data_IF_228928421520
#
_entry.id   IF_228928421520
#
_cell.length_a   1.000
_cell.length_b   1.000
_cell.length_c   1.000
_cell.angle_alpha   90.00
_cell.angle_beta   90.00
_cell.angle_gamma   90.00
#
_symmetry.space_group_name_H-M   'P 1'
#
loop_
_entity.id
_entity.type
_entity.pdbx_description
1 polymer ?
#
# COMPACT_ATOMS: atom_id res chain seq x y z
N UNK A 1 6.66 -13.48 3.77
CA UNK A 1 7.98 -13.15 3.17
C UNK A 1 7.20 -11.67 2.23
N UNK A 2 6.13 -12.14 1.14
CA UNK A 2 5.52 -10.99 0.46
C UNK A 2 4.52 -9.93 1.31
N UNK A 3 3.97 -10.53 2.22
CA UNK A 3 2.99 -9.47 3.29
C UNK A 3 4.12 -8.89 3.96
N UNK A 4 5.10 -9.34 4.91
CA UNK A 4 6.25 -8.75 5.12
C UNK A 4 7.21 -7.23 4.92
N UNK A 5 7.45 -7.28 3.52
CA UNK A 5 7.50 -6.43 3.04
C UNK A 5 6.94 -5.56 2.36
N UNK A 6 5.13 -5.76 2.31
CA UNK A 6 4.01 -4.40 1.87
C UNK A 6 4.20 -3.83 3.32
N UNK A 7 4.11 -4.99 4.56
CA UNK A 7 3.74 -4.44 5.65
C UNK A 7 4.59 -3.37 6.22
N UNK A 8 6.19 -3.32 5.94
CA UNK A 8 7.61 -2.78 6.64
C UNK A 8 7.65 -1.61 5.72
N UNK A 9 6.93 -1.79 4.49
CA UNK A 9 6.86 -0.47 3.22
C UNK A 9 5.43 0.71 4.53
N UNK A 10 4.56 -0.50 4.80
CA UNK A 10 3.52 0.51 4.98
C UNK A 10 3.95 1.25 6.18
N UNK A 11 4.66 0.32 7.17
CA UNK A 11 4.72 1.35 8.51
C UNK A 11 5.98 2.39 8.43
N UNK A 12 7.09 2.33 7.30
CA UNK A 12 7.74 2.92 6.99
C UNK A 12 7.33 4.62 6.64
N UNK A 13 6.25 4.56 5.75
CA UNK A 13 5.06 5.54 5.43
C UNK A 13 3.90 6.31 6.16
N UNK A 14 3.89 4.95 6.98
CA UNK A 14 2.86 5.72 8.44
C UNK A 14 3.93 6.37 9.21
N UNK A 15 5.51 6.26 9.19
CA UNK A 15 6.00 6.99 10.38
C UNK A 15 7.02 8.14 9.32
N UNK A 16 6.38 8.20 8.01
CA UNK A 16 6.95 9.53 7.22
C UNK A 16 8.37 8.98 7.04
N UNK A 17 8.82 8.27 7.03
CA UNK A 17 10.22 7.76 6.66
C UNK A 17 10.86 8.17 5.14
N UNK A 18 11.91 9.13 5.44
CA UNK A 18 11.84 9.96 4.52
C UNK A 18 12.92 9.53 3.19
N UNK A 19 13.26 8.71 3.27
CA UNK A 19 14.02 7.57 2.55
C UNK A 19 12.77 6.83 1.15
N UNK A 20 11.81 6.01 2.21
CA UNK A 20 10.46 5.81 1.61
C UNK A 20 9.26 6.72 0.93
N UNK A 21 9.33 8.52 1.63
CA UNK A 21 8.73 9.20 1.41
C UNK A 21 9.19 9.87 -0.08
N UNK A 22 10.56 9.67 0.05
CA UNK A 22 11.56 10.21 -0.86
C UNK A 22 11.24 9.22 -2.51
N UNK A 23 10.65 7.62 -2.16
CA UNK A 23 10.76 6.84 -3.27
C UNK A 23 9.63 7.06 -3.81
N UNK A 24 8.81 7.23 -3.02
CA UNK A 24 7.18 7.55 -2.90
C UNK A 24 7.28 8.96 -4.26
N UNK A 25 7.47 9.57 -4.16
CA UNK A 25 7.69 10.93 -4.65
C UNK A 25 8.40 10.48 -6.41
N UNK A 26 9.44 10.07 -6.05
CA UNK A 26 10.46 9.59 -7.24
C UNK A 26 9.60 8.76 -8.01
N UNK A 27 8.81 7.84 -8.00
CA UNK A 27 7.92 7.02 -8.35
C UNK A 27 7.21 6.81 -9.55
N UNK A 28 7.26 6.91 -10.78
CA UNK A 28 6.16 7.45 -12.03
C UNK A 28 5.45 6.11 -12.00
N UNK A 29 4.82 5.86 -11.52
CA UNK A 29 3.09 4.85 -11.51
C UNK A 29 2.09 5.31 -10.48
N UNK A 30 1.14 4.33 -10.33
CA UNK A 30 0.06 4.49 -9.19
C UNK A 30 0.18 4.16 -7.82
N UNK A 31 1.53 5.49 -6.96
CA UNK A 31 1.67 5.33 -5.76
C UNK A 31 2.03 6.67 -5.63
N UNK A 32 1.67 7.39 -4.77
CA UNK A 32 2.00 8.32 -4.28
C UNK A 32 1.27 8.47 -2.84
N UNK A 33 1.20 9.60 -2.11
CA UNK A 33 1.15 10.31 -0.59
C UNK A 33 0.44 11.86 -1.49
N UNK A 34 -0.73 11.66 -0.40
CA UNK A 34 -1.54 12.62 0.07
C UNK A 34 -1.82 13.23 0.69
N UNK A 35 -0.60 14.90 0.68
CA UNK A 35 -0.81 15.85 2.15
C UNK A 35 -1.89 16.14 2.97
N UNK A 36 -3.26 16.21 2.24
CA UNK A 36 -4.10 16.65 2.40
C UNK A 36 -4.99 15.73 3.45
N UNK A 37 -4.96 14.05 3.16
CA UNK A 37 -5.69 13.29 3.55
C UNK A 37 -4.43 12.50 5.01
N UNK A 38 -3.32 12.49 4.44
CA UNK A 38 -2.37 12.28 5.38
C UNK A 38 -2.49 10.49 4.78
N UNK A 39 -2.54 10.21 3.50
CA UNK A 39 -2.66 9.14 3.05
C UNK A 39 -1.82 8.92 2.06
N UNK A 40 -1.42 7.25 1.90
CA UNK A 40 -1.20 6.67 1.05
C UNK A 40 -1.82 5.98 -0.47
N UNK A 41 -1.87 6.96 -1.40
CA UNK A 41 -2.44 6.31 -2.21
C UNK A 41 -2.13 5.52 -3.25
N UNK A 42 -2.36 3.68 -3.14
CA UNK A 42 -1.76 3.59 -4.65
C UNK A 42 -3.10 2.37 -5.35
N UNK A 43 -2.48 1.91 -6.84
CA UNK A 43 -3.45 0.82 -7.05
C UNK A 43 -2.36 -0.94 -7.11
N UNK A 44 -3.62 -1.62 -6.74
CA UNK A 44 -2.20 -3.02 -6.46
C UNK A 44 -1.67 -3.20 -6.89
N UNK A 45 -1.56 -2.80 -8.43
CA UNK A 45 -0.78 -2.39 -9.72
C UNK A 45 0.53 -1.93 -9.35
N UNK A 46 0.68 -0.77 -8.78
CA UNK A 46 1.39 0.10 -8.50
C UNK A 46 1.85 -0.25 -7.40
N UNK A 47 1.66 -0.90 -6.65
CA UNK A 47 2.21 -1.25 -5.36
C UNK A 47 3.12 -2.45 -5.52
N UNK A 48 2.98 -3.45 -6.15
CA UNK A 48 3.50 -4.34 -7.08
C UNK A 48 4.62 -4.09 -7.69
N UNK A 49 4.47 -3.19 -8.67
CA UNK A 49 5.63 -2.71 -9.42
C UNK A 49 6.57 -1.64 -8.31
N UNK A 50 6.18 -0.84 -7.13
CA UNK A 50 6.86 -0.23 -6.28
C UNK A 50 7.84 -1.16 -5.57
N UNK A 51 7.02 -2.30 -4.87
CA UNK A 51 8.04 -3.20 -4.29
C UNK A 51 9.16 -3.99 -4.82
N UNK A 52 9.08 -3.71 -6.52
CA UNK A 52 10.24 -4.76 -7.13
C UNK A 52 9.77 -5.93 -7.46
N UNK A 53 9.29 -6.30 -8.47
CA UNK A 53 8.05 -7.44 -8.95
C UNK A 53 9.86 -8.70 -9.20
N UNK A 54 10.78 -8.34 -9.16
CA UNK A 54 11.53 -9.56 -8.86
C UNK A 54 11.63 -10.52 -7.64
N UNK A 55 10.96 -10.00 -6.55
CA UNK A 55 11.21 -10.66 -5.95
C UNK A 55 9.47 -11.90 -4.87
N UNK A 56 8.68 -10.59 -5.55
CA UNK A 56 6.85 -11.00 -5.19
C UNK A 56 6.29 -12.02 -6.31
N UNK A 57 6.81 -13.22 -7.45
CA UNK A 57 6.77 -13.70 -8.13
C UNK A 57 5.96 -12.92 -9.16
N UNK A 58 4.81 -13.67 -9.41
CA UNK A 58 4.02 -13.20 -10.35
C UNK A 58 3.15 -11.81 -10.12
N UNK A 59 2.41 -11.06 -10.74
CA UNK A 59 1.05 -10.12 -10.10
C UNK A 59 0.05 -10.94 -9.09
N UNK A 60 -0.33 -12.16 -10.72
CA UNK A 60 -1.41 -12.82 -9.80
C UNK A 60 -0.77 -13.93 -8.42
N UNK A 61 0.27 -13.92 -8.06
CA UNK A 61 0.84 -14.06 -7.29
C UNK A 61 0.41 -13.63 -5.94
N UNK A 62 0.79 -12.20 -6.22
CA UNK A 62 1.21 -11.15 -5.77
C UNK A 62 -0.20 -10.60 -4.66
N UNK A 63 -1.33 -10.68 -5.92
CA UNK A 63 -2.73 -10.11 -5.20
C UNK A 63 -2.90 -11.85 -4.29
N UNK A 64 -2.86 -12.73 -4.73
CA UNK A 64 -3.48 -13.70 -3.68
C UNK A 64 -2.66 -13.59 -2.65
N UNK A 65 -1.34 -13.38 -2.46
CA UNK A 65 -0.73 -13.76 -1.05
C UNK A 65 -1.24 -12.01 -0.49
N UNK A 66 -1.54 -11.20 -1.22
CA UNK A 66 -2.52 -10.11 -0.44
C UNK A 66 -3.47 -10.54 0.31
N UNK A 67 -4.24 -11.28 -0.16
CA UNK A 67 -5.74 -11.46 0.16
C UNK A 67 -5.69 -12.53 1.02
N UNK A 68 -5.02 -13.49 1.02
CA UNK A 68 -4.59 -14.56 1.86
C UNK A 68 -3.63 -14.14 3.10
N UNK A 69 -3.01 -12.91 3.30
CA UNK A 69 -2.47 -12.56 4.62
C UNK A 69 -3.48 -11.75 5.85
N UNK A 70 -2.67 -11.72 6.96
CA UNK A 70 -3.41 -10.94 8.00
C UNK A 70 -2.89 -9.64 8.17
N UNK A 71 -2.60 -8.90 6.57
CA UNK A 71 -2.38 -7.50 6.40
C UNK A 71 -3.17 -6.33 6.91
N UNK A 72 -4.52 -6.25 6.50
CA UNK A 72 -5.57 -5.74 6.89
C UNK A 72 -5.59 -5.60 8.48
N UNK A 73 -5.42 -7.07 9.06
CA UNK A 73 -5.74 -6.97 11.29
C UNK A 73 -3.71 -6.29 11.54
N UNK A 74 -3.09 -6.63 10.92
CA UNK A 74 -1.81 -6.47 11.59
C UNK A 74 -1.32 -4.90 11.22
N UNK A 75 -2.54 -4.23 10.11
CA UNK A 75 -2.58 -2.97 10.31
C UNK A 75 -3.43 -1.92 11.06
N UNK A 76 -4.33 -2.75 11.10
CA UNK A 76 -5.28 -2.55 12.40
C UNK A 76 -4.48 -2.28 14.16
N UNK A 77 -3.87 -3.52 14.11
CA UNK A 77 -2.92 -3.70 15.35
C UNK A 77 -1.86 -2.77 15.72
N UNK A 78 -1.66 -1.86 14.34
CA UNK A 78 -0.83 -0.97 14.26
C UNK A 78 -1.57 0.30 14.04
N UNK A 79 -2.77 0.78 14.38
CA UNK A 79 -3.34 1.85 14.53
C UNK A 79 -3.28 2.21 12.74
N UNK A 80 -3.59 1.29 11.94
CA UNK A 80 -4.24 1.65 10.78
C UNK A 80 -4.65 1.35 9.79
N UNK A 81 -5.24 1.36 8.60
CA UNK A 81 -6.38 1.05 7.51
C UNK A 81 -5.92 0.70 6.34
N UNK A 82 -6.46 0.13 5.47
CA UNK A 82 -6.94 0.30 4.03
C UNK A 82 -8.25 0.25 3.51
N UNK A 83 -8.43 1.22 2.96
CA UNK A 83 -9.54 1.55 2.31
C UNK A 83 -9.50 1.77 1.07
N UNK A 84 -10.54 1.66 0.19
CA UNK A 84 -11.02 1.60 -1.42
C UNK A 84 -11.40 3.23 -1.41
N UNK A 85 -10.16 4.57 -1.92
CA UNK A 85 -10.10 5.51 -2.24
C UNK A 85 -10.78 5.60 -3.75
N UNK A 86 -11.16 5.02 -4.45
CA UNK A 86 -11.52 5.33 -5.68
C UNK A 86 -11.92 3.69 -6.67
N UNK A 87 -13.04 3.62 -6.56
CA UNK A 87 -13.81 2.32 -7.59
C UNK A 87 -14.20 2.71 -8.52
N UNK A 88 -13.53 2.38 -9.84
CA UNK A 88 -13.57 2.59 -11.44
C UNK A 88 -14.12 1.61 -11.86
N UNK A 89 -15.18 0.59 -10.90
CA UNK A 89 -16.29 -0.68 -11.13
C UNK A 89 -14.84 -1.94 -12.24
N UNK A 90 -13.70 -1.72 -12.20
CA UNK A 90 -12.78 -2.83 -11.91
C UNK A 90 -11.98 -2.68 -10.76
N UNK A 91 -11.33 -4.27 -10.66
CA UNK A 91 -10.83 -3.97 -8.95
C UNK A 91 -9.48 -3.76 -9.29
N UNK A 92 -8.97 -3.38 -10.75
CA UNK A 92 -7.59 -3.80 -11.49
C UNK A 92 -7.42 -1.92 -11.35
N UNK A 93 -8.29 -1.21 -11.72
CA UNK A 93 -8.12 0.57 -11.56
C UNK A 93 -8.52 0.84 -10.49
N UNK A 94 -9.06 0.04 -9.23
CA UNK A 94 -9.27 0.72 -7.86
C UNK A 94 -8.04 0.82 -7.45
N UNK A 95 -8.06 2.46 -6.79
CA UNK A 95 -7.48 3.34 -5.64
C UNK A 95 -7.43 3.01 -4.60
N UNK A 96 -6.88 2.44 -3.68
CA UNK A 96 -6.63 2.07 -1.92
C UNK A 96 -5.67 3.09 -1.55
N UNK A 97 -6.71 3.52 -0.10
CA UNK A 97 -6.14 4.73 0.37
C UNK A 97 -5.49 3.83 1.87
N UNK A 98 -3.86 3.85 2.43
CA UNK A 98 -3.78 3.67 3.75
C UNK A 98 -3.43 4.78 4.24
N UNK A 99 -4.11 4.65 5.56
CA UNK A 99 -4.24 5.84 6.48
C UNK A 99 -3.89 5.63 7.88
N UNK A 100 -3.90 6.25 8.90
CA UNK A 100 -4.07 5.97 10.26
C UNK A 100 -5.09 5.93 10.67
N UNK A 101 -5.83 5.13 11.47
CA UNK A 101 -7.23 5.26 12.13
C UNK A 101 -6.78 6.45 13.12
N UNK A 102 -8.01 7.09 13.04
CA UNK A 102 -8.14 8.35 13.64
C UNK A 102 -8.56 7.71 15.06
N UNK A 103 -7.96 8.06 15.88
CA UNK A 103 -8.99 7.79 17.56
C UNK A 103 -10.17 8.90 17.59
N UNK A 104 -11.24 8.20 17.30
CA UNK A 104 -12.48 9.04 17.14
C UNK A 104 -13.22 8.98 19.21
#
# INVERSE_FOLDING_TARGET
MLSENVLDLFRRVLNSDPVTIKRVHDFNGDVHVMDTEVCLVFSLKGLYKFIGASESGSYAGFRKGLYQSDLNQQLQDAGAVIEIFQSTGKIESNLYCLKRLQDT
#
